data_IF_537284612509
#
_entry.id   IF_537284612509
#
_cell.length_a   1.000
_cell.length_b   1.000
_cell.length_c   1.000
_cell.angle_alpha   90.00
_cell.angle_beta   90.00
_cell.angle_gamma   90.00
#
_symmetry.space_group_name_H-M   'P 1'
#
loop_
_entity.id
_entity.type
_entity.pdbx_description
1 polymer ?
#
# COMPACT_ATOMS: atom_id res chain seq x y z
N UNK A 1 -27.05 -5.09 11.47
CA UNK A 1 -25.70 -4.64 11.30
C UNK A 1 -25.78 -4.43 12.76
N UNK A 2 -24.44 -4.34 13.56
CA UNK A 2 -23.68 -4.04 14.12
C UNK A 2 -24.09 -2.71 15.20
N UNK A 3 -24.54 -2.60 16.24
CA UNK A 3 -24.71 -1.07 16.47
C UNK A 3 -23.23 -0.64 17.07
N UNK A 4 -23.14 0.69 16.66
CA UNK A 4 -21.79 1.54 16.71
C UNK A 4 -21.82 2.41 17.57
N UNK A 5 -23.03 2.84 18.31
CA UNK A 5 -23.37 3.72 19.53
C UNK A 5 -24.70 3.68 19.86
N UNK A 6 -25.13 4.04 20.81
CA UNK A 6 -26.37 3.83 21.23
C UNK A 6 -26.13 4.48 22.54
N UNK A 7 -26.95 5.83 22.91
CA UNK A 7 -26.84 7.05 23.50
C UNK A 7 -28.75 7.17 24.16
N UNK A 8 -29.18 7.77 24.92
CA UNK A 8 -30.55 7.97 25.29
C UNK A 8 -30.66 9.19 25.16
N UNK A 9 -31.07 9.89 24.14
CA UNK A 9 -31.61 11.64 24.00
C UNK A 9 -33.04 12.02 24.48
N UNK A 10 -33.12 13.08 24.61
CA UNK A 10 -34.48 13.80 25.54
C UNK A 10 -35.26 14.05 24.05
N UNK A 11 -37.05 13.90 24.86
CA UNK A 11 -37.57 14.22 23.67
C UNK A 11 -37.37 15.35 22.80
N UNK A 12 -37.97 15.52 21.55
CA UNK A 12 -37.28 17.04 20.52
C UNK A 12 -36.24 16.67 20.00
N UNK A 13 -35.58 17.80 18.95
CA UNK A 13 -35.04 17.91 18.14
C UNK A 13 -33.17 17.24 18.63
N UNK A 14 -33.33 16.40 18.40
CA UNK A 14 -31.22 16.13 18.47
C UNK A 14 -30.26 16.04 16.98
N UNK A 15 -28.99 16.01 18.07
CA UNK A 15 -27.72 15.96 17.11
C UNK A 15 -27.09 15.06 17.18
N UNK A 16 -26.90 13.98 16.40
CA UNK A 16 -25.28 13.11 16.46
C UNK A 16 -24.16 13.47 15.95
N UNK A 17 -23.56 13.77 16.80
CA UNK A 17 -22.07 14.67 16.10
C UNK A 17 -21.27 13.28 16.70
N UNK A 18 -20.17 13.46 15.98
CA UNK A 18 -18.82 12.49 16.13
C UNK A 18 -19.54 11.05 15.88
N UNK A 19 -20.23 10.20 14.78
CA UNK A 19 -20.32 9.12 14.89
C UNK A 19 -19.14 8.57 14.30
N UNK A 20 -18.90 7.60 14.89
CA UNK A 20 -17.24 6.72 13.53
C UNK A 20 -17.90 5.68 12.62
N UNK A 21 -17.51 6.74 11.41
CA UNK A 21 -17.72 6.47 10.18
C UNK A 21 -16.47 5.52 9.51
N UNK A 22 -16.90 4.64 8.84
CA UNK A 22 -15.42 3.52 8.26
C UNK A 22 -15.71 4.34 7.30
N UNK A 23 -14.21 4.12 6.78
CA UNK A 23 -13.75 4.88 4.75
C UNK A 23 -14.48 4.21 4.01
N UNK A 24 -14.78 4.93 2.95
CA UNK A 24 -15.85 4.29 1.72
C UNK A 24 -17.63 4.31 1.77
N UNK A 25 -17.96 4.57 0.78
CA UNK A 25 -19.86 4.34 0.88
C UNK A 25 -19.89 3.17 1.85
N UNK A 26 -20.86 3.73 2.32
CA UNK A 26 -21.59 3.11 3.33
C UNK A 26 -23.13 3.75 3.54
N UNK A 27 -23.44 2.84 4.69
CA UNK A 27 -25.31 3.22 5.02
C UNK A 27 -25.24 3.62 6.44
N UNK A 28 -25.56 4.57 7.22
CA UNK A 28 -25.41 4.72 8.38
C UNK A 28 -27.18 4.39 8.86
N UNK A 29 -27.57 3.45 9.95
CA UNK A 29 -28.82 3.36 10.25
C UNK A 29 -28.94 3.99 11.43
N UNK A 30 -29.69 5.02 11.74
CA UNK A 30 -30.44 5.72 13.05
C UNK A 30 -31.71 4.82 13.48
N UNK A 31 -31.50 4.01 14.51
CA UNK A 31 -32.96 3.63 15.26
C UNK A 31 -33.09 4.27 15.98
N UNK A 32 -34.86 5.23 16.00
CA UNK A 32 -35.17 5.81 17.39
C UNK A 32 -36.49 4.87 17.74
N UNK A 33 -36.28 4.36 19.17
CA UNK A 33 -36.98 3.85 20.17
C UNK A 33 -37.72 4.64 20.41
N UNK A 34 -38.73 4.78 20.75
CA UNK A 34 -39.66 6.01 21.24
C UNK A 34 -40.03 5.12 22.81
N UNK A 35 -40.82 5.49 23.89
CA UNK A 35 -40.83 5.25 25.21
C UNK A 35 -42.12 4.05 24.75
N UNK A 36 -42.78 3.69 24.16
CA UNK A 36 -43.82 2.55 23.59
C UNK A 36 -43.12 1.22 22.88
N UNK A 37 -41.91 1.74 22.86
CA UNK A 37 -41.05 0.71 22.20
C UNK A 37 -41.00 0.30 20.26
N UNK A 38 -41.97 1.38 19.47
CA UNK A 38 -42.13 1.54 18.32
C UNK A 38 -40.77 2.42 17.83
N UNK A 39 -40.19 1.52 17.00
CA UNK A 39 -38.99 2.02 16.47
C UNK A 39 -39.17 2.68 14.98
N UNK A 40 -38.43 3.99 14.50
CA UNK A 40 -38.34 4.61 13.58
C UNK A 40 -36.60 4.46 12.82
N UNK A 41 -36.54 3.65 11.67
CA UNK A 41 -35.52 3.79 11.22
C UNK A 41 -34.91 4.94 10.06
N UNK A 42 -34.03 5.79 10.05
CA UNK A 42 -33.45 6.68 8.72
C UNK A 42 -32.38 5.82 8.35
N UNK A 43 -31.98 5.76 6.88
CA UNK A 43 -30.96 5.27 6.33
C UNK A 43 -30.85 6.98 6.01
N UNK A 44 -28.99 6.68 6.40
CA UNK A 44 -28.49 7.63 5.47
C UNK A 44 -27.08 7.01 4.82
N UNK A 45 -26.57 7.70 3.71
CA UNK A 45 -25.72 7.18 2.88
C UNK A 45 -24.86 7.94 3.57
N UNK A 46 -23.73 7.43 3.60
CA UNK A 46 -22.42 8.78 3.60
C UNK A 46 -20.98 7.84 3.07
N UNK A 47 -20.29 9.28 2.49
CA UNK A 47 -19.25 8.38 2.09
C UNK A 47 -17.89 9.54 2.70
N UNK A 48 -16.33 8.47 3.07
CA UNK A 48 -15.94 9.20 3.70
C UNK A 48 -14.62 8.91 3.54
N UNK A 49 -13.17 9.94 2.79
CA UNK A 49 -12.38 9.34 2.02
C UNK A 49 -11.06 9.77 2.87
N UNK A 50 -9.93 9.05 2.86
CA UNK A 50 -8.94 9.54 3.61
C UNK A 50 -7.92 10.64 2.57
N UNK A 51 -8.32 10.91 1.63
CA UNK A 51 -7.88 11.99 0.70
C UNK A 51 -8.29 13.62 1.40
N UNK A 52 -9.28 13.53 2.02
CA UNK A 52 -10.42 14.69 2.65
C UNK A 52 -9.19 15.20 4.21
N UNK A 53 -9.18 16.36 4.53
CA UNK A 53 -9.38 16.97 5.67
C UNK A 53 -10.15 17.65 6.07
N UNK A 54 -10.53 17.34 7.62
CA UNK A 54 -11.58 18.26 8.21
C UNK A 54 -11.47 19.36 8.42
N UNK A 55 -12.67 20.31 7.74
CA UNK A 55 -12.78 21.53 8.11
C UNK A 55 -11.34 22.46 8.92
N UNK A 56 -10.65 23.13 8.67
CA UNK A 56 -9.95 23.94 9.40
C UNK A 56 -8.58 22.90 9.90
N UNK A 57 -9.03 21.85 9.61
CA UNK A 57 -7.41 20.69 9.84
C UNK A 57 -6.46 21.05 8.06
N UNK A 58 -5.09 21.44 8.67
CA UNK A 58 -4.11 21.96 8.38
C UNK A 58 -3.04 20.39 8.27
N UNK A 59 -2.08 20.29 7.31
CA UNK A 59 -0.95 19.50 7.00
C UNK A 59 0.17 19.95 6.45
N UNK A 60 1.08 19.76 7.30
CA UNK A 60 2.44 20.65 6.09
C UNK A 60 4.06 19.80 6.24
N UNK A 61 4.51 19.74 5.33
CA UNK A 61 5.97 18.59 5.85
C UNK A 61 6.71 19.65 4.74
N UNK A 62 7.70 20.19 5.32
CA UNK A 62 9.25 20.32 4.84
C UNK A 62 10.24 19.76 4.94
N UNK A 63 11.10 19.52 3.72
CA UNK A 63 11.97 18.48 3.51
C UNK A 63 13.27 19.13 2.97
N UNK A 64 14.38 18.95 3.67
CA UNK A 64 15.67 18.73 2.78
C UNK A 64 16.56 18.19 2.59
N UNK A 65 17.34 17.51 1.93
CA UNK A 65 18.33 16.56 1.77
C UNK A 65 19.23 16.24 0.24
N UNK A 66 19.65 15.46 -0.15
CA UNK A 66 20.05 15.26 -1.66
C UNK A 66 19.81 13.82 -2.07
N UNK A 67 19.78 13.88 -3.52
CA UNK A 67 18.99 13.06 -4.33
C UNK A 67 20.36 11.63 -3.86
N UNK A 68 19.86 10.74 -3.33
CA UNK A 68 20.75 9.81 -3.32
C UNK A 68 21.18 8.63 -4.91
N UNK A 69 21.95 9.13 -5.38
CA UNK A 69 22.51 8.20 -6.84
C UNK A 69 23.27 6.70 -6.44
N UNK A 70 23.24 6.02 -7.18
CA UNK A 70 23.61 4.59 -7.40
C UNK A 70 23.39 3.87 -5.85
N UNK A 71 22.07 4.24 -5.40
CA UNK A 71 21.54 2.88 -4.00
C UNK A 71 21.63 1.83 -4.46
N UNK A 72 22.38 1.00 -3.30
CA UNK A 72 22.90 -0.49 -3.66
C UNK A 72 24.05 -0.54 -3.95
N UNK A 73 24.72 0.45 -4.63
CA UNK A 73 26.28 0.32 -5.20
C UNK A 73 27.05 0.55 -4.52
N UNK A 74 26.79 2.21 -4.18
CA UNK A 74 27.59 3.21 -3.36
C UNK A 74 27.15 3.46 -2.02
N UNK A 75 27.80 3.44 -1.10
CA UNK A 75 27.08 3.72 0.80
C UNK A 75 27.23 5.37 0.69
N UNK A 76 27.91 6.08 -0.01
CA UNK A 76 27.52 7.52 0.69
C UNK A 76 27.10 8.43 -1.45
N UNK A 77 27.05 7.76 -2.31
CA UNK A 77 26.63 8.85 -3.92
C UNK A 77 25.51 9.37 -3.60
N UNK A 78 25.97 11.08 -2.98
CA UNK A 78 24.98 11.88 -2.90
C UNK A 78 25.01 12.35 -4.17
N UNK A 79 23.98 13.27 -5.16
CA UNK A 79 23.51 14.05 -5.65
C UNK A 79 23.35 15.40 -5.25
N UNK A 80 22.35 16.32 -5.66
CA UNK A 80 22.28 17.78 -5.69
C UNK A 80 21.37 17.68 -4.38
N UNK A 81 21.48 18.86 -3.82
CA UNK A 81 20.73 19.37 -2.58
C UNK A 81 19.38 19.53 -3.26
N UNK A 82 18.27 18.68 -2.45
CA UNK A 82 16.83 18.87 -2.66
C UNK A 82 16.15 19.50 -1.61
N UNK A 83 15.23 20.56 -1.85
CA UNK A 83 14.14 21.23 -0.74
C UNK A 83 12.82 20.87 -1.30
N UNK A 84 11.76 20.24 -0.61
CA UNK A 84 10.49 20.34 -0.88
C UNK A 84 9.67 20.62 0.24
N UNK A 85 8.40 21.37 0.10
CA UNK A 85 7.32 22.12 0.87
C UNK A 85 6.11 21.68 0.35
N UNK A 86 5.41 21.12 1.40
CA UNK A 86 3.78 21.22 0.96
C UNK A 86 3.29 21.54 2.03
N UNK A 87 1.91 22.05 1.48
CA UNK A 87 0.58 22.96 2.26
C UNK A 87 -0.37 22.04 1.97
N UNK A 88 -1.47 21.57 2.78
CA UNK A 88 -3.03 20.72 2.63
C UNK A 88 -3.62 21.74 3.43
N UNK A 89 -4.71 22.12 3.40
CA UNK A 89 -6.12 22.25 4.51
C UNK A 89 -7.35 21.98 3.95
N UNK A 90 -8.15 21.39 4.66
CA UNK A 90 -9.52 21.08 4.83
C UNK A 90 -9.84 22.80 5.02
N UNK A 91 -10.77 22.95 3.25
CA UNK A 91 -11.33 24.39 3.42
C UNK A 91 -12.81 24.39 4.00
N UNK A 92 -13.34 23.10 4.01
CA UNK A 92 -14.31 22.32 4.15
C UNK A 92 -14.83 21.08 4.46
N UNK A 93 -15.26 20.03 4.90
CA UNK A 93 -15.45 18.99 5.02
C UNK A 93 -15.65 17.93 3.69
N UNK A 94 -15.69 18.50 2.97
CA UNK A 94 -16.18 17.99 1.46
C UNK A 94 -15.03 18.54 0.23
N UNK A 95 -14.49 20.01 0.81
CA UNK A 95 -13.32 19.92 0.04
C UNK A 95 -11.91 20.66 0.93
N UNK A 96 -10.96 19.84 0.32
CA UNK A 96 -9.42 20.32 1.00
C UNK A 96 -8.44 20.59 -0.64
N UNK A 97 -8.04 21.81 -0.03
CA UNK A 97 -6.88 22.04 -0.94
C UNK A 97 -5.48 21.95 -0.67
N UNK A 98 -4.19 21.77 -1.81
CA UNK A 98 -2.99 21.89 -1.18
C UNK A 98 -2.13 22.41 -1.85
N UNK A 99 -1.30 22.82 -1.76
CA UNK A 99 0.26 23.49 -2.46
C UNK A 99 1.33 22.59 -2.37
N UNK A 100 2.53 22.86 -3.41
CA UNK A 100 3.46 22.23 -3.05
C UNK A 100 4.53 23.43 -3.56
N UNK A 101 5.65 22.99 -3.69
CA UNK A 101 7.26 23.96 -3.78
C UNK A 101 8.09 22.77 -4.03
N UNK A 102 8.64 22.51 -4.89
CA UNK A 102 10.28 21.67 -4.76
C UNK A 102 11.49 22.39 -5.45
N UNK A 103 12.57 22.91 -4.85
CA UNK A 103 13.90 22.97 -5.69
C UNK A 103 15.04 22.18 -5.17
N UNK A 104 15.84 21.93 -6.32
CA UNK A 104 16.99 21.43 -6.18
C UNK A 104 18.03 22.30 -7.06
N UNK A 105 19.40 22.04 -6.34
CA UNK A 105 20.29 22.90 -6.19
C UNK A 105 21.13 23.24 -8.03
N UNK A 106 20.77 22.12 -8.61
CA UNK A 106 21.10 21.72 -10.14
C UNK A 106 20.02 22.64 -11.10
N UNK A 107 18.97 23.28 -10.82
CA UNK A 107 18.38 24.66 -11.11
C UNK A 107 16.99 23.88 -11.28
N UNK A 108 16.90 22.65 -11.02
CA UNK A 108 15.42 22.00 -11.43
C UNK A 108 14.47 22.90 -9.83
N UNK A 109 13.36 23.39 -10.56
CA UNK A 109 12.32 23.51 -9.73
C UNK A 109 10.80 23.25 -10.13
N UNK A 110 9.63 22.92 -8.92
CA UNK A 110 9.14 23.14 -9.95
C UNK A 110 7.81 23.63 -8.89
N UNK A 111 6.46 24.01 -9.25
CA UNK A 111 5.14 24.82 -8.09
C UNK A 111 4.16 23.79 -8.69
N UNK A 112 3.20 23.75 -7.78
CA UNK A 112 2.06 22.81 -7.95
C UNK A 112 0.74 23.25 -7.21
N UNK A 113 -0.71 22.61 -7.45
CA UNK A 113 -1.78 22.74 -6.49
C UNK A 113 -2.50 21.65 -7.04
N UNK A 114 -3.24 21.42 -5.66
CA UNK A 114 -3.85 20.38 -6.01
C UNK A 114 -5.35 20.69 -5.13
N UNK A 115 -6.66 19.78 -5.26
CA UNK A 115 -7.86 19.97 -4.70
C UNK A 115 -8.06 18.31 -4.88
N UNK A 116 -9.27 18.32 -3.67
CA UNK A 116 -10.04 16.98 -3.37
C UNK A 116 -11.03 17.53 -2.92
N UNK A 117 -12.56 16.96 -3.93
CA UNK A 117 -13.91 17.03 -3.70
C UNK A 117 -14.79 15.83 -3.43
N UNK A 118 -15.40 15.80 -2.51
CA UNK A 118 -16.40 14.94 -2.36
C UNK A 118 -17.41 15.49 -2.90
N UNK A 119 -18.09 14.50 -3.76
CA UNK A 119 -18.86 15.10 -4.58
C UNK A 119 -19.97 13.85 -4.07
N UNK A 120 -20.51 14.38 -3.07
CA UNK A 120 -21.56 13.78 -1.61
C UNK A 120 -21.58 12.08 -1.15
N UNK A 121 -22.52 11.40 -1.84
CA UNK A 121 -22.21 9.87 -1.48
C UNK A 121 -21.32 9.14 -2.71
N UNK A 122 -21.22 10.00 -4.28
CA UNK A 122 -20.86 9.13 -5.49
C UNK A 122 -19.22 9.02 -5.23
N UNK A 123 -18.65 9.92 -4.27
CA UNK A 123 -16.85 9.41 -4.58
C UNK A 123 -16.75 10.57 -4.38
N UNK A 124 -14.65 10.46 -4.51
CA UNK A 124 -14.11 11.98 -4.47
C UNK A 124 -13.35 11.87 -5.46
N UNK A 125 -13.19 13.41 -6.38
CA UNK A 125 -13.16 14.14 -7.32
C UNK A 125 -11.87 14.50 -6.55
N UNK A 126 -10.52 14.59 -7.67
CA UNK A 126 -9.27 15.21 -7.42
C UNK A 126 -9.09 15.93 -8.72
N UNK A 127 -8.40 16.71 -8.57
CA UNK A 127 -7.87 17.81 -9.82
C UNK A 127 -6.25 18.44 -8.92
N UNK A 128 -5.12 18.37 -10.46
CA UNK A 128 -4.07 19.00 -9.89
C UNK A 128 -3.43 19.86 -11.24
N UNK A 129 -2.21 20.32 -10.80
CA UNK A 129 -2.12 21.17 -11.41
C UNK A 129 -0.33 21.90 -11.15
N UNK A 130 0.90 21.93 -12.28
CA UNK A 130 1.92 22.04 -11.56
C UNK A 130 3.14 22.44 -13.00
N UNK A 131 3.48 23.37 -12.68
CA UNK A 131 4.77 23.91 -13.71
C UNK A 131 5.95 23.58 -12.46
N UNK A 132 6.68 23.18 -13.80
CA UNK A 132 8.15 22.93 -13.25
C UNK A 132 9.05 23.02 -14.14
N UNK A 133 10.63 23.24 -14.23
CA UNK A 133 11.34 22.97 -14.98
C UNK A 133 13.23 23.23 -14.36
N UNK A 134 13.97 23.69 -15.62
CA UNK A 134 15.40 24.50 -15.38
C UNK A 134 15.60 25.45 -15.37
N UNK A 135 16.95 25.63 -16.24
CA UNK A 135 17.54 26.59 -16.92
C UNK A 135 17.21 26.61 -18.53
N UNK A 136 16.84 25.39 -19.07
CA UNK A 136 16.47 25.40 -20.53
C UNK A 136 15.21 25.84 -20.91
N UNK A 137 14.70 25.66 -19.77
CA UNK A 137 12.64 25.96 -19.86
C UNK A 137 12.09 25.52 -19.08
N UNK A 138 10.53 25.46 -18.92
CA UNK A 138 9.24 25.25 -17.99
C UNK A 138 8.16 24.78 -18.95
N UNK A 139 7.53 23.82 -18.13
CA UNK A 139 7.05 22.85 -18.81
C UNK A 139 5.35 22.79 -17.68
N UNK A 140 4.55 21.97 -17.89
CA UNK A 140 3.61 22.06 -16.95
C UNK A 140 2.88 21.00 -17.09
N UNK A 141 2.70 20.00 -15.71
CA UNK A 141 1.10 19.12 -15.85
C UNK A 141 0.19 19.05 -15.44
N UNK A 142 -0.91 18.67 -15.25
CA UNK A 142 -2.21 18.42 -15.14
C UNK A 142 -2.75 17.38 -14.87
N UNK A 143 -4.06 16.93 -14.11
CA UNK A 143 -4.51 15.55 -14.08
C UNK A 143 -5.50 15.56 -13.15
N UNK A 144 -6.39 14.58 -13.72
CA UNK A 144 -8.30 14.62 -12.80
C UNK A 144 -8.04 13.50 -12.28
N UNK A 145 -8.86 13.02 -10.86
CA UNK A 145 -8.67 11.47 -10.72
C UNK A 145 -10.52 11.78 -10.37
N UNK A 146 -10.99 10.31 -9.84
CA UNK A 146 -12.33 10.06 -9.07
C UNK A 146 -11.81 8.26 -8.34
N UNK A 147 -12.20 8.73 -7.31
CA UNK A 147 -12.16 7.33 -6.75
C UNK A 147 -13.71 7.43 -5.70
N UNK A 148 -14.05 5.96 -5.80
CA UNK A 148 -15.62 5.22 -4.84
C UNK A 148 -14.98 4.08 -4.14
N UNK A 149 -14.38 3.95 -3.47
CA UNK A 149 -14.94 2.67 -2.33
C UNK A 149 -16.17 2.36 -1.39
N UNK A 150 -16.81 1.16 -2.13
CA UNK A 150 -18.23 0.72 -1.53
C UNK A 150 -17.74 -1.04 -1.35
N UNK A 151 -19.13 -1.14 -0.70
CA UNK A 151 -19.25 -2.56 -0.05
C UNK A 151 -19.11 -3.29 -1.30
N UNK A 152 -20.02 -3.28 -2.56
CA UNK A 152 -20.13 -4.21 -3.35
C UNK A 152 -19.61 -3.52 -4.67
N UNK A 153 -19.49 -1.99 -5.01
CA UNK A 153 -19.07 -1.33 -6.09
C UNK A 153 -17.79 -0.53 -5.62
N UNK A 154 -16.21 -0.65 -6.53
CA UNK A 154 -15.19 0.50 -6.05
C UNK A 154 -14.98 0.46 -7.10
N UNK A 155 -14.49 2.26 -7.32
CA UNK A 155 -14.25 2.66 -8.71
C UNK A 155 -12.92 3.54 -8.64
N UNK A 156 -11.94 3.32 -9.39
CA UNK A 156 -10.78 4.66 -9.47
C UNK A 156 -10.88 5.00 -10.88
N UNK A 157 -10.21 6.34 -11.68
CA UNK A 157 -10.31 6.53 -12.62
C UNK A 157 -9.37 7.81 -12.44
N UNK A 158 -7.95 7.82 -13.12
CA UNK A 158 -6.72 9.00 -13.35
C UNK A 158 -5.78 9.07 -14.35
N UNK A 159 -6.07 10.41 -14.93
CA UNK A 159 -5.34 10.94 -16.00
C UNK A 159 -4.70 11.82 -15.42
N UNK A 160 -3.64 12.12 -15.72
CA UNK A 160 -2.45 12.88 -15.85
C UNK A 160 -1.76 13.20 -17.38
N UNK A 161 -1.63 14.49 -17.76
CA UNK A 161 -0.62 15.09 -18.99
C UNK A 161 0.00 15.81 -18.51
N UNK A 162 1.27 15.95 -19.17
CA UNK A 162 3.20 16.84 -18.86
C UNK A 162 3.09 17.12 -20.43
N UNK A 163 3.58 18.13 -20.52
CA UNK A 163 3.84 19.17 -21.37
C UNK A 163 5.36 18.58 -21.76
N UNK A 164 6.05 18.56 -23.09
CA UNK A 164 7.52 17.88 -23.21
C UNK A 164 8.36 18.57 -22.65
N UNK A 165 8.34 20.26 -22.39
CA UNK A 165 9.39 20.61 -21.11
C UNK A 165 9.33 20.60 -19.43
N UNK A 166 8.39 20.03 -19.26
CA UNK A 166 7.86 19.39 -18.06
C UNK A 166 9.09 18.75 -16.82
N UNK A 167 9.75 19.30 -16.38
CA UNK A 167 10.39 18.36 -15.71
C UNK A 167 10.25 18.83 -13.99
N UNK A 168 10.13 17.52 -13.13
CA UNK A 168 10.55 18.15 -11.87
C UNK A 168 11.86 17.21 -11.00
N UNK A 169 11.82 17.52 -9.90
CA UNK A 169 12.64 16.41 -8.73
C UNK A 169 12.74 15.56 -8.92
N UNK A 170 13.70 14.80 -8.83
CA UNK A 170 13.60 12.96 -9.30
C UNK A 170 13.58 12.39 -10.61
N UNK A 171 12.97 13.45 -11.81
CA UNK A 171 12.80 12.99 -13.14
C UNK A 171 14.25 13.52 -14.25
N UNK A 172 15.13 13.97 -13.37
CA UNK A 172 16.53 13.88 -14.04
C UNK A 172 16.86 12.45 -14.38
N UNK A 173 17.25 12.66 -15.82
CA UNK A 173 17.79 11.15 -16.53
C UNK A 173 17.16 9.89 -16.56
N UNK A 174 15.61 10.30 -16.78
CA UNK A 174 14.63 9.45 -17.70
C UNK A 174 15.04 9.17 -18.74
N UNK A 175 15.23 8.23 -19.12
CA UNK A 175 15.54 7.68 -20.45
C UNK A 175 14.19 8.31 -21.42
N UNK A 176 13.09 8.64 -21.22
CA UNK A 176 11.67 8.55 -21.90
C UNK A 176 11.13 10.07 -20.88
N UNK A 177 10.55 11.29 -21.74
CA UNK A 177 9.15 11.66 -20.97
C UNK A 177 8.12 11.67 -21.43
N UNK A 178 7.51 11.35 -20.27
CA UNK A 178 6.09 11.25 -20.03
C UNK A 178 5.01 11.78 -20.40
N UNK A 179 4.19 11.51 -20.99
CA UNK A 179 3.36 12.59 -22.07
C UNK A 179 1.92 12.54 -21.09
N UNK A 180 1.63 10.88 -21.60
CA UNK A 180 0.51 10.86 -20.70
C UNK A 180 -0.35 9.86 -19.81
N UNK A 181 -0.79 9.81 -18.32
CA UNK A 181 -0.73 8.77 -17.77
C UNK A 181 -2.15 8.60 -17.45
N UNK A 182 -2.90 7.87 -17.85
CA UNK A 182 -4.07 7.35 -17.83
C UNK A 182 -4.49 5.87 -16.98
N UNK A 183 -5.17 5.60 -16.04
CA UNK A 183 -5.34 4.52 -15.16
C UNK A 183 -6.65 4.48 -14.27
N UNK A 184 -7.27 3.38 -14.68
CA UNK A 184 -8.47 3.35 -13.75
C UNK A 184 -8.99 1.68 -13.57
N UNK A 185 -10.25 1.41 -12.66
CA UNK A 185 -10.35 0.39 -12.99
C UNK A 185 -11.68 0.37 -11.70
N UNK A 186 -12.54 -1.23 -12.15
CA UNK A 186 -13.66 -1.39 -11.65
C UNK A 186 -13.71 -2.54 -10.79
N UNK A 187 -13.86 -2.76 -9.46
CA UNK A 187 -13.88 -3.92 -8.67
C UNK A 187 -15.60 -4.36 -8.12
N UNK A 188 -15.55 -5.01 -8.04
CA UNK A 188 -17.10 -5.74 -7.71
C UNK A 188 -16.43 -6.88 -6.49
N UNK A 189 -17.46 -6.94 -5.32
CA UNK A 189 -17.87 -7.71 -4.32
C UNK A 189 -18.75 -8.82 -4.85
N UNK A 190 -18.96 -9.79 -4.52
CA UNK A 190 -19.92 -10.39 -4.38
C UNK A 190 -20.48 -11.50 -3.85
N UNK A 191 -19.49 -11.30 -2.27
CA UNK A 191 -19.79 -11.76 -1.22
C UNK A 191 -18.82 -12.89 -1.11
N UNK A 192 -19.72 -14.18 -0.27
CA UNK A 192 -19.23 -15.55 -0.32
C UNK A 192 -18.23 -16.08 -2.40
N UNK A 193 -18.94 -15.64 -3.28
CA UNK A 193 -18.75 -15.92 -4.61
C UNK A 193 -17.09 -15.13 -4.77
N UNK A 194 -16.66 -14.10 -3.66
CA UNK A 194 -15.91 -13.52 -3.85
C UNK A 194 -15.55 -12.17 -4.37
N UNK A 195 -14.73 -12.01 -5.00
CA UNK A 195 -14.23 -10.50 -5.70
C UNK A 195 -13.47 -10.20 -6.93
N UNK A 196 -13.99 -9.72 -8.09
CA UNK A 196 -13.70 -9.46 -9.25
C UNK A 196 -13.13 -8.17 -9.33
N UNK A 197 -11.96 -8.17 -10.05
CA UNK A 197 -11.36 -6.55 -10.30
C UNK A 197 -10.83 -6.47 -11.77
N UNK A 198 -11.05 -5.65 -12.52
CA UNK A 198 -11.01 -4.66 -14.07
C UNK A 198 -10.35 -3.80 -13.76
N UNK A 199 -8.67 -3.75 -14.54
CA UNK A 199 -7.78 -2.70 -14.66
C UNK A 199 -7.33 -2.10 -15.89
N UNK A 200 -7.20 -0.69 -16.15
CA UNK A 200 -7.13 -0.36 -17.16
C UNK A 200 -5.68 0.55 -17.05
N UNK A 201 -4.34 0.54 -17.68
CA UNK A 201 -3.49 1.26 -17.94
C UNK A 201 -2.84 1.72 -19.10
N UNK A 202 -3.37 3.06 -19.62
CA UNK A 202 -1.93 3.91 -20.56
C UNK A 202 -0.92 4.83 -20.48
N UNK A 203 0.29 4.66 -20.40
CA UNK A 203 1.30 5.73 -20.45
C UNK A 203 1.59 5.92 -21.78
N UNK A 204 1.72 6.81 -22.37
CA UNK A 204 2.17 7.04 -23.46
C UNK A 204 3.68 8.33 -23.44
N UNK A 205 4.35 8.35 -24.00
CA UNK A 205 5.67 9.15 -23.84
C UNK A 205 6.27 10.29 -25.03
N UNK A 206 6.73 10.77 -25.21
CA UNK A 206 6.88 12.14 -26.31
C UNK A 206 7.74 11.15 -27.32
N UNK A 207 8.98 10.67 -26.80
CA UNK A 207 9.78 9.96 -27.28
C UNK A 207 10.17 8.25 -27.60
N UNK A 208 9.28 7.62 -26.81
CA UNK A 208 8.95 6.46 -26.93
C UNK A 208 7.18 6.12 -26.76
N UNK A 209 7.41 4.92 -27.32
CA UNK A 209 6.50 3.91 -27.73
C UNK A 209 5.14 3.90 -26.85
N UNK A 210 3.84 4.04 -26.75
CA UNK A 210 2.61 3.88 -26.03
C UNK A 210 2.76 2.52 -25.30
N UNK A 211 2.43 2.29 -24.27
CA UNK A 211 2.33 1.04 -23.56
C UNK A 211 0.97 1.22 -22.83
N UNK A 212 0.14 -0.16 -23.36
CA UNK A 212 -1.10 0.05 -22.59
C UNK A 212 -1.28 -1.24 -21.99
N UNK A 213 -2.02 -1.12 -21.12
CA UNK A 213 -1.92 -2.67 -20.32
C UNK A 213 -3.37 -2.93 -19.47
N UNK A 214 -4.80 -3.82 -20.12
CA UNK A 214 -5.88 -4.44 -19.09
C UNK A 214 -5.31 -5.80 -18.44
N UNK A 215 -5.98 -6.03 -17.57
CA UNK A 215 -5.77 -6.64 -16.11
C UNK A 215 -7.46 -6.65 -15.76
N UNK A 216 -7.61 -8.23 -15.16
CA UNK A 216 -8.49 -8.86 -14.49
C UNK A 216 -8.01 -9.79 -13.66
N UNK A 217 -8.29 -9.31 -12.12
CA UNK A 217 -8.28 -10.13 -11.13
C UNK A 217 -9.71 -10.64 -11.14
N UNK A 218 -9.27 -11.94 -10.06
CA UNK A 218 -10.24 -12.56 -9.33
C UNK A 218 -10.14 -13.34 -8.40
N UNK A 219 -10.54 -13.31 -7.21
CA UNK A 219 -10.22 -14.04 -5.82
C UNK A 219 -11.44 -14.81 -5.13
N UNK A 220 -11.56 -15.73 -4.61
CA UNK A 220 -12.61 -16.36 -3.67
C UNK A 220 -12.08 -17.40 -2.85
N UNK A 221 -12.67 -17.15 -1.63
CA UNK A 221 -12.58 -17.54 -0.38
C UNK A 221 -13.05 -19.62 -0.83
N UNK A 222 -12.39 -20.18 -0.71
CA UNK A 222 -12.75 -21.96 -0.88
C UNK A 222 -13.23 -22.51 0.90
N UNK A 223 -13.59 -21.61 1.88
CA UNK A 223 -13.85 -21.82 3.35
C UNK A 223 -12.37 -23.07 3.33
N UNK A 224 -12.25 -24.06 4.17
CA UNK A 224 -11.37 -24.99 4.60
C UNK A 224 -10.33 -25.37 3.58
N UNK A 225 -10.56 -24.99 2.02
CA UNK A 225 -9.63 -25.47 0.78
C UNK A 225 -9.01 -24.15 0.84
N UNK A 226 -9.16 -22.79 1.47
CA UNK A 226 -8.15 -22.10 1.56
C UNK A 226 -9.03 -20.86 0.43
N UNK A 227 -7.71 -20.22 -0.03
CA UNK A 227 -8.16 -18.73 -1.39
C UNK A 227 -7.42 -19.39 -2.74
N UNK A 228 -8.77 -19.44 -3.50
CA UNK A 228 -7.74 -19.39 -5.16
C UNK A 228 -7.80 -17.71 -5.48
N UNK A 229 -7.12 -17.18 -6.52
CA UNK A 229 -6.70 -16.02 -7.06
C UNK A 229 -6.68 -16.46 -8.55
N UNK A 230 -6.88 -15.82 -9.38
CA UNK A 230 -6.77 -15.75 -10.96
C UNK A 230 -6.74 -14.58 -11.11
N UNK A 231 -5.64 -13.88 -11.85
CA UNK A 231 -5.06 -12.96 -12.60
C UNK A 231 -4.83 -12.87 -13.92
N UNK A 232 -5.51 -12.22 -14.97
CA UNK A 232 -4.64 -11.59 -16.49
C UNK A 232 -4.57 -10.91 -16.82
N UNK A 233 -3.28 -10.28 -17.45
CA UNK A 233 -3.24 -8.95 -18.11
C UNK A 233 -2.71 -9.11 -19.43
N UNK A 234 -2.58 -8.22 -20.29
CA UNK A 234 -2.59 -8.12 -21.83
C UNK A 234 -2.25 -6.79 -21.88
N UNK A 235 -0.26 -6.62 -22.22
CA UNK A 235 -0.05 -5.39 -22.33
C UNK A 235 0.38 -5.34 -23.91
N UNK A 236 0.05 -3.78 -24.47
CA UNK A 236 0.25 -3.58 -26.01
C UNK A 236 1.30 -2.52 -25.51
N UNK A 237 3.03 -2.80 -26.85
CA UNK A 237 3.69 -2.31 -26.71
C UNK A 237 4.11 -2.47 -28.48
N UNK A 238 5.67 -2.04 -28.38
CA UNK A 238 5.84 -2.71 -29.50
C UNK A 238 5.51 -4.25 -29.95
N UNK A 239 6.01 -4.81 -28.81
CA UNK A 239 5.73 -6.39 -28.46
C UNK A 239 4.10 -6.60 -27.46
N UNK A 240 3.56 -7.42 -27.48
CA UNK A 240 2.31 -7.43 -26.75
C UNK A 240 2.82 -9.07 -26.45
N UNK A 241 2.49 -8.72 -24.85
CA UNK A 241 2.68 -9.70 -23.35
C UNK A 241 1.46 -10.02 -22.98
N UNK A 242 1.06 -11.25 -22.76
CA UNK A 242 0.01 -12.03 -22.33
C UNK A 242 0.84 -13.02 -20.89
N UNK A 243 -0.32 -12.24 -20.10
CA UNK A 243 0.43 -12.90 -18.47
C UNK A 243 -1.17 -13.77 -17.73
N UNK A 244 -0.64 -14.75 -17.68
CA UNK A 244 -1.63 -15.21 -16.54
C UNK A 244 -1.04 -16.32 -15.51
N UNK A 245 -2.17 -16.16 -14.41
CA UNK A 245 -1.28 -16.43 -13.05
C UNK A 245 -2.52 -16.81 -12.05
N UNK A 246 -2.53 -18.32 -12.08
CA UNK A 246 -3.55 -18.60 -11.26
C UNK A 246 -2.50 -19.04 -9.20
N UNK A 247 -3.15 -18.66 -8.61
CA UNK A 247 -2.57 -19.02 -6.84
C UNK A 247 -3.87 -19.57 -6.56
N UNK A 248 -3.45 -20.24 -5.73
CA UNK A 248 -4.17 -21.15 -4.73
C UNK A 248 -2.93 -20.80 -3.23
N UNK A 249 -3.43 -20.53 -2.18
CA UNK A 249 -3.68 -20.61 -0.49
C UNK A 249 -3.89 -21.16 0.32
N UNK A 250 -3.44 -21.98 0.97
CA UNK A 250 -3.85 -22.57 1.91
C UNK A 250 -3.40 -23.07 3.29
N UNK A 251 -4.16 -22.34 4.25
CA UNK A 251 -3.65 -22.53 6.03
C UNK A 251 -3.66 -23.44 6.23
N UNK A 252 -2.55 -24.30 6.96
CA UNK A 252 -2.61 -25.42 7.31
C UNK A 252 -2.52 -25.00 8.86
N UNK A 253 -2.93 -24.30 9.31
CA UNK A 253 -2.99 -24.08 11.04
C UNK A 253 -1.75 -24.29 11.68
N UNK A 254 -1.61 -23.42 13.10
CA UNK A 254 0.09 -23.44 13.35
C UNK A 254 0.86 -22.54 12.49
N UNK A 255 0.68 -21.42 11.95
CA UNK A 255 1.22 -20.39 11.59
C UNK A 255 1.97 -20.99 10.31
N UNK A 256 1.23 -22.09 9.41
CA UNK A 256 1.87 -22.70 8.35
C UNK A 256 0.81 -22.41 7.36
N UNK A 257 1.46 -22.13 5.86
CA UNK A 257 0.90 -21.87 5.12
C UNK A 257 1.41 -22.64 3.94
N UNK A 258 0.85 -23.52 2.79
CA UNK A 258 1.53 -24.10 1.86
C UNK A 258 0.60 -22.59 0.46
N UNK A 259 1.69 -22.23 -0.31
CA UNK A 259 1.28 -21.89 -1.69
C UNK A 259 1.60 -22.32 -2.71
N UNK A 260 0.43 -22.39 -3.73
CA UNK A 260 0.98 -22.95 -4.91
C UNK A 260 1.04 -21.57 -5.57
N UNK A 261 1.85 -21.29 -7.06
CA UNK A 261 1.38 -20.44 -8.68
C UNK A 261 1.50 -20.91 -9.26
N UNK A 262 1.21 -20.81 -10.47
CA UNK A 262 0.97 -21.34 -11.81
C UNK A 262 1.26 -20.49 -12.98
N UNK A 263 1.90 -19.85 -13.67
CA UNK A 263 2.00 -18.47 -14.83
C UNK A 263 2.26 -19.36 -16.17
N UNK A 264 1.81 -18.34 -16.91
CA UNK A 264 1.80 -18.31 -18.13
C UNK A 264 2.52 -17.03 -18.82
N UNK A 265 3.22 -16.62 -19.71
CA UNK A 265 3.67 -15.67 -19.70
C UNK A 265 3.65 -16.10 -21.50
N UNK A 266 3.38 -14.87 -22.37
CA UNK A 266 3.72 -14.88 -24.08
C UNK A 266 5.18 -14.11 -24.54
N UNK A 267 6.04 -13.43 -23.23
CA UNK A 267 6.83 -13.07 -23.30
C UNK A 267 7.93 -14.20 -24.17
N UNK A 268 9.07 -13.65 -24.67
CA UNK A 268 9.92 -14.35 -25.55
C UNK A 268 10.75 -14.98 -23.77
N UNK A 269 11.21 -16.48 -24.14
CA UNK A 269 12.16 -17.15 -23.16
C UNK A 269 12.84 -16.38 -22.15
N UNK A 270 14.08 -15.62 -23.21
CA UNK A 270 14.93 -14.94 -22.66
C UNK A 270 14.71 -13.43 -21.44
N UNK A 271 12.83 -13.37 -21.54
CA UNK A 271 12.45 -12.04 -21.19
C UNK A 271 11.62 -13.12 -19.86
N UNK A 272 11.51 -14.45 -19.39
CA UNK A 272 11.10 -15.34 -18.26
C UNK A 272 9.45 -15.47 -19.09
N UNK A 273 9.45 -15.92 -20.56
CA UNK A 273 8.14 -16.47 -21.02
C UNK A 273 8.18 -17.60 -20.94
N UNK A 274 6.80 -18.41 -21.05
CA UNK A 274 6.53 -19.54 -21.10
C UNK A 274 5.92 -20.02 -19.63
N UNK A 275 5.60 -21.18 -19.13
CA UNK A 275 4.72 -21.61 -18.32
C UNK A 275 5.53 -21.80 -17.12
N UNK A 276 5.55 -21.38 -15.88
CA UNK A 276 6.78 -21.23 -14.61
C UNK A 276 5.35 -21.72 -13.98
N UNK A 277 5.71 -22.72 -12.63
CA UNK A 277 5.02 -23.10 -11.31
C UNK A 277 5.71 -22.76 -10.38
N UNK A 278 5.45 -22.38 -8.92
CA UNK A 278 6.24 -22.67 -7.63
C UNK A 278 5.17 -23.07 -6.77
N UNK A 279 5.99 -23.53 -5.53
CA UNK A 279 4.98 -24.32 -4.35
C UNK A 279 6.17 -23.83 -3.06
N UNK A 280 5.09 -23.32 -2.42
CA UNK A 280 6.31 -22.51 -1.29
C UNK A 280 5.49 -23.06 0.15
N UNK A 281 5.75 -23.80 0.74
CA UNK A 281 5.56 -24.21 2.16
C UNK A 281 6.05 -23.26 3.10
N UNK A 282 5.82 -22.88 4.02
CA UNK A 282 6.06 -21.58 5.16
C UNK A 282 5.54 -21.83 6.59
N UNK A 283 6.29 -21.80 7.65
CA UNK A 283 5.49 -21.37 9.12
C UNK A 283 6.27 -20.05 9.37
N UNK A 284 5.43 -19.17 9.82
CA UNK A 284 5.96 -17.99 10.68
C UNK A 284 6.39 -18.00 11.43
N UNK A 285 7.16 -17.09 11.91
CA UNK A 285 8.08 -16.95 13.40
C UNK A 285 6.67 -16.70 14.28
N UNK A 286 6.62 -17.39 15.55
CA UNK A 286 5.81 -17.17 17.00
C UNK A 286 6.19 -15.58 17.32
N UNK A 287 4.95 -14.89 17.92
CA UNK A 287 5.50 -13.83 18.58
C UNK A 287 6.39 -14.00 19.21
N UNK A 288 6.41 -14.86 20.22
CA UNK A 288 7.41 -15.67 21.03
C UNK A 288 8.90 -16.01 20.94
N UNK A 289 9.38 -16.73 21.96
CA UNK A 289 10.34 -17.83 20.71
C UNK A 289 10.02 -19.19 20.20
N UNK A 290 10.64 -19.21 19.16
CA UNK A 290 10.10 -20.51 18.56
C UNK A 290 10.84 -20.33 16.93
N UNK A 291 10.80 -21.28 15.79
CA UNK A 291 11.42 -21.38 14.69
C UNK A 291 9.63 -21.33 13.84
N UNK A 292 10.74 -20.46 12.57
CA UNK A 292 9.92 -19.85 11.63
C UNK A 292 11.25 -20.87 10.43
N UNK A 293 10.38 -20.93 9.08
CA UNK A 293 11.40 -21.52 8.00
C UNK A 293 9.68 -21.33 6.67
N UNK A 294 10.66 -21.15 5.42
CA UNK A 294 10.20 -21.28 4.08
C UNK A 294 11.53 -22.26 3.09
N UNK A 295 10.41 -22.83 2.37
CA UNK A 295 10.52 -23.65 1.59
C UNK A 295 10.24 -23.66 0.27
N UNK A 296 10.40 -23.01 -0.97
CA UNK A 296 10.43 -22.88 -2.06
C UNK A 296 11.09 -23.67 -3.50
N UNK A 297 10.02 -24.24 -4.16
CA UNK A 297 10.74 -24.87 -5.32
C UNK A 297 9.58 -24.31 -6.24
N UNK A 298 10.64 -23.94 -7.43
CA UNK A 298 10.27 -23.66 -8.82
C UNK A 298 10.45 -24.51 -9.81
N UNK A 299 9.60 -24.29 -10.69
CA UNK A 299 9.53 -25.18 -12.30
C UNK A 299 10.96 -24.71 -13.21
N UNK A 300 11.57 -23.48 -12.92
CA UNK A 300 12.48 -22.51 -13.08
C UNK A 300 14.21 -23.24 -12.64
N UNK A 301 13.80 -24.65 -12.28
CA UNK A 301 15.41 -25.18 -11.39
C UNK A 301 15.57 -24.35 -9.94
N UNK A 302 14.77 -23.40 -9.56
CA UNK A 302 15.10 -22.40 -8.62
C UNK A 302 14.53 -22.86 -7.51
N UNK A 303 15.70 -23.26 -6.71
CA UNK A 303 15.23 -23.63 -5.27
C UNK A 303 15.46 -22.48 -3.65
N UNK A 304 15.07 -22.09 -2.99
CA UNK A 304 15.16 -21.47 -1.45
C UNK A 304 14.60 -22.24 -0.12
N UNK A 305 15.34 -22.24 0.59
CA UNK A 305 15.08 -22.45 1.82
C UNK A 305 15.43 -21.44 2.97
N UNK A 306 14.49 -21.34 3.71
CA UNK A 306 15.09 -20.30 5.05
C UNK A 306 14.37 -21.28 5.90
N UNK A 307 15.66 -21.19 7.16
CA UNK A 307 15.21 -21.30 8.65
C UNK A 307 15.55 -20.48 9.54
N UNK A 308 14.73 -19.86 10.56
CA UNK A 308 15.08 -18.81 11.61
C UNK A 308 14.33 -19.43 12.71
N UNK A 309 15.31 -19.15 13.39
CA UNK A 309 15.05 -19.32 15.43
C UNK A 309 15.27 -17.85 15.81
N UNK A 310 13.85 -17.21 16.23
CA UNK A 310 14.04 -16.52 17.20
C UNK A 310 13.50 -16.27 18.74
N UNK A 311 14.65 -15.64 19.32
CA UNK A 311 15.04 -15.88 20.87
C UNK A 311 14.57 -14.64 21.35
N UNK A 312 14.97 -14.60 22.78
CA UNK A 312 14.75 -13.25 23.80
C UNK A 312 15.94 -12.51 23.22
N UNK A 313 16.79 -12.33 22.86
CA UNK A 313 17.60 -11.89 22.21
C UNK A 313 17.91 -11.72 20.87
N UNK A 314 17.05 -12.10 20.11
CA UNK A 314 17.12 -12.02 18.30
C UNK A 314 16.65 -12.92 17.91
N UNK A 315 17.11 -12.98 16.59
CA UNK A 315 16.59 -13.65 15.68
C UNK A 315 18.03 -14.15 14.80
N UNK A 316 18.25 -15.26 15.03
CA UNK A 316 19.18 -16.14 13.94
C UNK A 316 18.65 -16.86 12.73
N UNK A 317 19.27 -16.97 11.66
CA UNK A 317 18.59 -16.93 10.06
C UNK A 317 19.68 -17.55 9.63
N UNK A 318 19.40 -18.98 8.72
CA UNK A 318 20.26 -19.59 7.22
C UNK A 318 19.39 -19.12 6.22
N UNK A 319 19.98 -19.33 5.08
CA UNK A 319 19.17 -18.74 3.73
C UNK A 319 20.01 -19.73 2.99
N UNK A 320 19.31 -20.71 2.00
CA UNK A 320 19.73 -21.33 1.09
C UNK A 320 19.05 -20.76 -0.23
N UNK A 321 19.98 -20.36 -1.19
CA UNK A 321 19.04 -20.67 -2.63
C UNK A 321 19.94 -21.02 -3.36
N UNK A 322 19.35 -21.79 -4.88
CA UNK A 322 19.96 -22.87 -6.03
C UNK A 322 18.96 -21.75 -7.36
N UNK A 323 19.83 -21.48 -7.78
CA UNK A 323 19.34 -20.77 -9.19
C UNK A 323 20.36 -21.54 -10.70
N UNK A 324 20.06 -21.68 -11.45
CA UNK A 324 20.72 -22.02 -12.63
C UNK A 324 21.57 -23.04 -12.45
N UNK A 325 21.90 -23.73 -11.13
CA UNK A 325 23.29 -24.65 -10.96
C UNK A 325 24.02 -23.99 -9.64
N UNK A 326 23.46 -22.35 -9.60
CA UNK A 326 25.09 -21.86 -8.46
C UNK A 326 23.84 -21.78 -7.54
N UNK A 327 24.84 -22.70 -6.54
CA UNK A 327 24.04 -22.42 -4.80
C UNK A 327 24.96 -21.15 -4.40
N UNK A 328 23.93 -21.27 -3.22
CA UNK A 328 24.24 -19.82 -1.86
C UNK A 328 23.91 -20.17 -0.94
N UNK A 329 24.53 -19.86 0.27
CA UNK A 329 24.36 -19.98 1.96
C UNK A 329 24.73 -18.58 2.56
N UNK A 330 23.45 -17.96 3.14
CA UNK A 330 23.38 -16.67 3.59
C UNK A 330 23.04 -16.99 5.17
N UNK A 331 23.86 -16.95 6.07
CA UNK A 331 23.81 -16.67 7.81
C UNK A 331 23.31 -15.06 8.04
N UNK A 332 22.51 -15.17 8.81
CA UNK A 332 22.35 -14.42 9.49
C UNK A 332 22.09 -14.07 10.71
N UNK A 333 22.03 -12.84 11.78
CA UNK A 333 21.71 -12.39 12.90
C UNK A 333 20.92 -11.40 13.04
N UNK A 334 19.99 -10.89 13.93
CA UNK A 334 19.89 -9.27 14.20
C UNK A 334 19.47 -9.65 15.50
N UNK A 335 19.91 -8.18 16.22
CA UNK A 335 19.00 -8.45 17.46
C UNK A 335 19.95 -6.79 17.80
N UNK A 336 18.86 -6.59 18.84
CA UNK A 336 19.16 -5.03 20.30
C UNK A 336 20.15 -5.37 21.04
N UNK A 337 20.64 -3.98 21.73
CA UNK A 337 21.00 -3.92 23.07
C UNK A 337 20.84 -3.01 23.47
N UNK A 338 19.79 -3.15 24.46
CA UNK A 338 19.53 -1.88 25.38
C UNK A 338 20.28 -1.10 26.59
N UNK A 339 20.89 -0.46 26.85
CA UNK A 339 21.63 0.05 27.72
C UNK A 339 21.38 1.34 28.38
N UNK A 340 21.23 0.74 29.55
CA UNK A 340 19.92 1.78 30.72
C UNK A 340 20.53 1.85 32.12
N UNK A 341 20.06 2.62 32.83
CA UNK A 341 20.43 2.69 34.45
C UNK A 341 19.91 1.04 35.05
N UNK A 342 19.41 0.44 34.58
CA UNK A 342 18.81 -0.74 34.81
C UNK A 342 19.98 -1.99 34.45
N UNK A 343 20.53 -1.50 33.32
CA UNK A 343 22.17 -2.27 33.35
C UNK A 343 22.14 -2.52 31.19
N UNK A 344 22.93 -3.64 30.80
CA UNK A 344 22.43 -3.80 29.62
C UNK A 344 21.29 -5.41 29.43
N UNK A 345 20.92 -4.69 28.40
CA UNK A 345 19.54 -5.72 28.05
C UNK A 345 19.69 -5.82 26.43
N UNK A 346 19.41 -7.51 25.81
CA UNK A 346 19.46 -7.47 24.86
C UNK A 346 17.83 -7.70 24.39
N UNK A 347 17.27 -7.26 23.16
CA UNK A 347 15.96 -7.31 22.83
C UNK A 347 16.02 -7.79 21.25
N UNK A 348 15.11 -8.53 20.85
CA UNK A 348 14.87 -9.06 19.45
C UNK A 348 14.98 -7.80 18.42
N UNK A 349 14.46 -6.47 19.21
CA UNK A 349 14.18 -5.88 18.21
C UNK A 349 14.41 -4.30 19.10
N UNK A 350 14.61 -2.96 18.46
CA UNK A 350 14.63 -2.00 19.31
C UNK A 350 14.25 -0.94 18.31
N UNK A 351 12.69 -0.66 18.61
CA UNK A 351 11.73 0.36 17.47
C UNK A 351 12.44 2.30 18.46
N UNK A 352 12.00 2.88 17.68
CA UNK A 352 12.16 4.52 18.02
C UNK A 352 11.60 4.54 19.57
N UNK A 353 10.50 3.49 20.00
CA UNK A 353 10.35 4.21 21.73
C UNK A 353 10.45 2.71 22.36
N UNK A 354 10.79 2.31 23.36
CA UNK A 354 10.90 0.66 24.25
C UNK A 354 10.46 1.37 25.77
N UNK A 355 9.82 0.59 26.32
CA UNK A 355 9.93 0.35 27.50
C UNK A 355 10.69 -0.67 28.64
N UNK A 356 11.16 -0.75 29.35
CA UNK A 356 12.19 -1.32 30.22
C UNK A 356 10.90 -1.34 31.89
N UNK A 357 10.62 -2.58 31.61
CA UNK A 357 9.93 -2.96 32.85
C UNK A 357 10.72 -3.69 33.90
N UNK A 358 10.75 -3.52 35.06
CA UNK A 358 11.85 -3.96 36.17
C UNK A 358 10.84 -4.00 37.22
N UNK A 359 10.46 -5.73 37.74
CA UNK A 359 9.55 -5.61 39.08
C UNK A 359 10.91 -6.63 39.63
N UNK A 360 11.33 -5.86 41.22
CA UNK A 360 11.65 -6.60 42.25
C UNK A 360 11.17 -8.12 42.85
N UNK A 361 11.86 -8.75 43.23
CA UNK A 361 11.22 -10.17 43.75
C UNK A 361 10.54 -11.01 42.82
N UNK A 362 10.00 -11.19 42.09
CA UNK A 362 9.23 -11.32 41.16
C UNK A 362 9.91 -11.94 39.64
N UNK A 363 10.88 -13.16 40.05
CA UNK A 363 11.27 -13.62 38.03
C UNK A 363 10.37 -14.36 37.48
N UNK A 364 10.24 -13.94 36.42
CA UNK A 364 9.62 -15.12 35.40
C UNK A 364 8.43 -14.54 34.79
N UNK A 365 8.11 -13.01 34.86
CA UNK A 365 6.68 -12.50 34.89
C UNK A 365 7.04 -12.18 33.54
N UNK A 366 5.89 -12.48 32.62
CA UNK A 366 5.45 -11.97 31.16
C UNK A 366 4.98 -10.70 31.73
N UNK A 367 5.42 -9.87 31.04
CA UNK A 367 4.94 -8.82 30.16
C UNK A 367 4.15 -8.61 28.71
N UNK A 368 3.02 -8.17 28.83
CA UNK A 368 2.53 -8.42 27.51
C UNK A 368 2.09 -6.73 26.86
N UNK A 369 2.40 -6.63 25.35
CA UNK A 369 2.37 -5.04 24.78
C UNK A 369 1.49 -5.29 24.20
N UNK A 370 0.02 -4.80 23.71
CA UNK A 370 -0.97 -5.14 22.97
C UNK A 370 -1.39 -6.76 22.72
N UNK A 371 -1.55 -7.26 23.69
CA UNK A 371 -1.38 -8.69 24.28
C UNK A 371 -0.86 -9.69 23.48
N UNK A 372 0.52 -9.43 23.14
CA UNK A 372 1.57 -10.01 22.93
C UNK A 372 2.72 -9.96 24.09
N UNK A 373 2.94 -11.23 24.32
CA UNK A 373 4.41 -11.41 24.79
C UNK A 373 5.49 -10.87 24.70
#
# INVERSE_FOLDING_TARGET
GRPIASEQVPPGPFSLDRLPVLTGAGQLQVVITDALGRQQVLTQPYYSGTTLLSEELAEYSVEIGSVREDYGTRSFGYGDMIGVASYRRGLSNTLTAGTRAEAQANGIYGLGADAAWQAGYVGILTAHLATGGDGDGAGFTTGIGFERSGQKISAFAQTQYASRSFIQTGMAGLPFTPRQRTFGGLGFNFGEFGNAQVAYGLQSYYDSETVETVGINYSVALGRLGYLGLYASHTSATDSETNVLLTWTLSLGDRRTLSTSLQQSSAPADFGGGFQGNVTLQRDLPAGNGLGYRMSLSSSDEQDAYLAYQGRAGTASVDYSRRNGDSGVRVGATGGLAITAAGVMPARQLNESFAVVQIADYPGLTVYADNQP
#
